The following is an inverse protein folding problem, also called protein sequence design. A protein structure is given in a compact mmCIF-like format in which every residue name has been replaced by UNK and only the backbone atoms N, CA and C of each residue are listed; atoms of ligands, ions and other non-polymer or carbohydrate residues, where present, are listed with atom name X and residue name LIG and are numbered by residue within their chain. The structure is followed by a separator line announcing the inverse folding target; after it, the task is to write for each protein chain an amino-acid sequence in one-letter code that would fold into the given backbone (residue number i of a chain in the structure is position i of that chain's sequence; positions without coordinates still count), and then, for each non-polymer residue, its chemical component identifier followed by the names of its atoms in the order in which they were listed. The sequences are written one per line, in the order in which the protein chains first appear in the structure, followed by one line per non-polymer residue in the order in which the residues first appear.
data_IF_540742147123
#
_entry.id   IF_540742147123
#
_cell.length_a   1.000
_cell.length_b   1.000
_cell.length_c   1.000
_cell.angle_alpha   90.00
_cell.angle_beta   90.00
_cell.angle_gamma   90.00
#
_symmetry.space_group_name_H-M   'P 1'
#
loop_
_entity.id
_entity.type
_entity.pdbx_description
1 polymer ?
#
# COMPACT_ATOMS: atom_id res chain seq x y z
N UNK A 1 -5.47 19.60 18.64
CA UNK A 1 -5.74 18.31 20.02
C UNK A 1 -5.71 18.11 20.99
N UNK A 2 -4.31 19.19 21.37
CA UNK A 2 -4.10 19.28 23.15
C UNK A 2 -5.42 20.19 23.96
N UNK A 3 -5.84 21.01 23.20
CA UNK A 3 -7.25 21.50 23.66
C UNK A 3 -8.62 20.65 23.46
N UNK A 4 -8.75 19.95 23.02
CA UNK A 4 -9.74 18.55 23.05
C UNK A 4 -9.64 17.46 24.13
N UNK A 5 -8.02 17.60 24.12
CA UNK A 5 -7.78 16.22 25.50
C UNK A 5 -8.29 17.34 26.99
N UNK A 6 -7.87 18.21 27.08
CA UNK A 6 -8.52 19.42 28.43
C UNK A 6 -10.17 19.12 28.46
N UNK A 7 -10.58 19.48 27.34
CA UNK A 7 -11.89 19.60 27.34
C UNK A 7 -13.02 18.04 27.71
N UNK A 8 -12.14 17.13 27.02
CA UNK A 8 -12.76 15.66 27.18
C UNK A 8 -12.15 15.17 28.72
N UNK A 9 -10.61 15.73 29.28
CA UNK A 9 -10.65 15.79 30.68
C UNK A 9 -11.25 16.09 31.61
N UNK A 10 -11.81 17.29 31.78
CA UNK A 10 -12.72 18.20 32.38
C UNK A 10 -14.03 17.21 32.24
N UNK A 11 -14.74 16.71 31.13
CA UNK A 11 -15.77 15.63 31.00
C UNK A 11 -15.67 14.62 31.75
N UNK A 12 -14.30 14.09 31.47
CA UNK A 12 -13.97 12.91 32.60
C UNK A 12 -14.21 12.96 34.11
N UNK A 13 -13.84 14.14 34.54
CA UNK A 13 -13.90 14.31 36.01
C UNK A 13 -15.25 14.65 36.62
N UNK A 14 -16.41 15.42 35.41
CA UNK A 14 -17.65 15.65 35.98
C UNK A 14 -18.37 14.73 35.68
N UNK A 15 -17.95 13.31 34.93
CA UNK A 15 -18.68 11.88 34.58
C UNK A 15 -17.54 11.14 34.45
N UNK A 16 -17.20 10.76 35.23
CA UNK A 16 -16.38 9.08 35.44
C UNK A 16 -16.81 7.84 34.12
N UNK A 17 -18.22 8.02 34.34
CA UNK A 17 -19.00 7.33 33.40
C UNK A 17 -19.12 7.20 31.95
N UNK A 18 -18.46 8.71 31.41
CA UNK A 18 -19.04 9.02 30.41
C UNK A 18 -17.69 8.62 29.16
N UNK A 19 -18.28 7.14 28.71
CA UNK A 19 -17.36 6.87 27.55
C UNK A 19 -17.13 7.32 26.29
N UNK A 20 -18.38 8.03 26.04
CA UNK A 20 -17.92 8.91 24.69
C UNK A 20 -16.43 9.81 24.90
N UNK A 21 -16.68 10.78 26.25
CA UNK A 21 -15.21 11.16 26.25
C UNK A 21 -13.75 10.49 26.68
N UNK A 22 -13.60 9.66 27.34
CA UNK A 22 -12.52 8.94 27.01
C UNK A 22 -12.28 8.33 25.21
N UNK A 23 -13.12 7.79 24.72
CA UNK A 23 -13.09 7.42 23.49
C UNK A 23 -12.79 8.36 22.34
N UNK A 24 -12.81 9.97 22.59
CA UNK A 24 -12.64 11.18 21.83
C UNK A 24 -11.09 11.46 22.77
N UNK A 25 -10.82 11.62 23.62
CA UNK A 25 -9.80 11.66 24.48
C UNK A 25 -8.78 10.98 24.09
N UNK A 26 -9.00 9.43 23.82
CA UNK A 26 -8.01 8.44 23.45
C UNK A 26 -7.65 8.78 21.75
N UNK A 27 -8.37 9.15 20.65
CA UNK A 27 -8.59 9.58 19.75
C UNK A 27 -7.66 10.78 19.64
N UNK A 28 -7.87 11.57 20.90
CA UNK A 28 -7.05 13.06 20.50
C UNK A 28 -5.48 12.70 20.95
N UNK A 29 -5.14 11.95 21.80
CA UNK A 29 -3.79 11.60 22.47
C UNK A 29 -2.97 10.88 21.12
N UNK A 30 -4.09 9.85 20.01
CA UNK A 30 -3.52 8.96 18.86
C UNK A 30 -2.81 10.13 18.05
N UNK A 31 -3.72 11.68 17.93
CA UNK A 31 -3.08 12.08 17.12
C UNK A 31 -2.07 12.95 17.72
N UNK A 32 -1.63 13.18 18.95
CA UNK A 32 -0.70 13.96 19.26
C UNK A 32 0.08 12.45 19.41
N UNK A 33 0.25 11.53 19.27
CA UNK A 33 1.17 10.40 19.39
C UNK A 33 1.97 9.99 20.45
N UNK A 34 0.81 10.42 21.34
CA UNK A 34 0.75 9.84 23.04
C UNK A 34 0.12 8.74 23.21
N UNK A 35 1.05 7.72 22.21
CA UNK A 35 -0.05 6.14 22.11
C UNK A 35 -0.35 5.53 23.65
N UNK A 36 0.46 5.72 24.74
CA UNK A 36 0.23 5.22 25.86
C UNK A 36 -1.07 5.83 26.26
N UNK A 37 -1.06 6.80 26.59
CA UNK A 37 -2.14 7.44 27.24
C UNK A 37 -3.47 7.74 26.31
N UNK A 38 -3.45 7.24 25.20
CA UNK A 38 -4.44 6.65 24.59
C UNK A 38 -4.59 5.16 24.75
N UNK A 39 -3.83 4.32 25.04
CA UNK A 39 -3.96 3.01 25.83
C UNK A 39 -4.81 3.00 27.25
N UNK A 40 -4.02 3.81 27.60
CA UNK A 40 -4.88 4.13 29.04
C UNK A 40 -6.37 4.58 29.24
N UNK A 41 -6.51 5.77 27.82
CA UNK A 41 -8.47 5.96 27.99
C UNK A 41 -9.12 4.85 27.28
N UNK A 42 -8.86 4.18 26.53
CA UNK A 42 -8.92 3.14 25.66
C UNK A 42 -9.37 1.95 26.89
N UNK A 43 -8.50 2.14 27.48
CA UNK A 43 -8.49 0.65 28.82
C UNK A 43 -9.72 0.84 30.10
N UNK A 44 -9.85 2.74 29.96
CA UNK A 44 -11.27 2.43 31.08
C UNK A 44 -12.69 2.73 30.36
N UNK A 45 -12.38 2.63 28.41
CA UNK A 45 -13.63 2.72 28.09
C UNK A 45 -13.88 1.50 27.94
N UNK A 46 -13.18 0.43 27.91
CA UNK A 46 -13.54 -1.13 28.08
C UNK A 46 -13.75 -1.34 29.26
N UNK A 47 -12.98 -1.16 30.10
CA UNK A 47 -13.65 -0.86 31.58
C UNK A 47 -15.16 -0.66 31.77
N UNK A 48 -15.84 0.03 31.13
CA UNK A 48 -17.31 1.03 31.52
C UNK A 48 -18.34 0.47 30.57
N UNK A 49 -17.68 -0.07 29.43
CA UNK A 49 -18.60 -1.16 28.67
C UNK A 49 -18.00 -2.05 27.99
N UNK A 50 -18.80 -3.10 27.33
CA UNK A 50 -18.17 -4.07 26.29
C UNK A 50 -17.32 -3.52 25.44
N UNK A 51 -15.96 -4.72 25.12
CA UNK A 51 -15.04 -3.96 23.91
C UNK A 51 -15.58 -3.96 23.06
N UNK A 52 -15.92 -3.18 22.18
CA UNK A 52 -15.87 -3.37 20.97
C UNK A 52 -14.95 -3.14 19.96
N UNK A 53 -14.97 -4.30 19.14
CA UNK A 53 -13.91 -4.57 18.11
C UNK A 53 -13.14 -3.12 17.66
N UNK A 54 -13.93 -2.55 17.32
CA UNK A 54 -13.40 -0.62 16.43
C UNK A 54 -11.97 -0.47 17.90
N UNK A 55 -12.64 -0.44 19.33
CA UNK A 55 -11.83 0.00 20.73
C UNK A 55 -10.47 -0.88 20.37
N UNK A 56 -10.57 -2.26 20.62
CA UNK A 56 -9.93 -2.99 20.31
C UNK A 56 -8.63 -2.85 19.06
N UNK A 57 -9.14 -2.48 17.99
CA UNK A 57 -8.70 -2.08 16.74
C UNK A 57 -7.84 -1.25 16.89
N UNK A 58 -7.93 0.08 17.64
CA UNK A 58 -7.05 0.72 17.63
C UNK A 58 -5.79 0.89 18.99
N UNK A 59 -6.64 0.34 20.19
CA UNK A 59 -5.58 -0.32 20.60
C UNK A 59 -4.20 -1.05 20.27
N UNK A 60 -4.54 -1.86 19.77
CA UNK A 60 -3.67 -2.59 18.90
C UNK A 60 -2.57 -1.81 17.78
N UNK A 61 -3.38 -1.06 16.98
CA UNK A 61 -2.72 0.19 16.38
C UNK A 61 -1.70 0.94 17.18
N UNK A 62 -1.83 1.48 18.47
CA UNK A 62 -1.60 2.31 19.37
C UNK A 62 -0.30 1.08 19.91
N UNK A 63 -0.29 -0.17 20.30
CA UNK A 63 0.78 -0.60 21.12
C UNK A 63 1.51 -1.30 19.80
N UNK A 64 1.15 -1.21 18.44
CA UNK A 64 2.42 -1.32 17.08
C UNK A 64 3.28 0.11 17.16
N UNK A 65 2.52 1.01 17.40
CA UNK A 65 3.06 2.44 17.29
C UNK A 65 4.17 2.28 18.46
N UNK A 66 3.88 1.57 19.50
CA UNK A 66 5.02 1.41 20.83
C UNK A 66 6.11 0.62 20.78
N UNK A 67 5.92 0.02 19.38
CA UNK A 67 7.05 -1.56 18.61
C UNK A 67 6.42 -2.32 20.28
N UNK A 68 5.27 -2.87 20.43
CA UNK A 68 4.92 -3.43 21.31
C UNK A 68 3.91 -4.47 20.48
N UNK A 69 5.20 -5.66 19.91
CA UNK A 69 4.74 -6.35 18.69
C UNK A 69 3.95 -7.28 19.22
N UNK A 70 4.30 -8.16 20.77
CA UNK A 70 3.17 -9.40 21.25
C UNK A 70 1.82 -8.64 21.71
N UNK A 71 1.09 -7.38 22.22
CA UNK A 71 0.68 -6.83 22.86
C UNK A 71 -0.66 -6.40 21.63
N UNK A 72 -0.03 -5.70 20.42
CA UNK A 72 -0.39 -5.66 18.98
C UNK A 72 -1.23 -6.78 18.47
N UNK A 73 -0.33 -7.79 18.11
CA UNK A 73 -0.89 -9.17 17.75
C UNK A 73 -1.93 -9.80 18.45
N UNK A 74 -2.38 -9.22 19.84
CA UNK A 74 -3.10 -10.14 20.78
C UNK A 74 -4.32 -9.22 20.60
N UNK A 75 -4.08 -8.16 20.18
CA UNK A 75 -4.93 -6.84 20.20
C UNK A 75 -5.79 -6.88 18.71
N UNK A 76 -5.12 -7.23 17.87
CA UNK A 76 -5.70 -7.35 16.42
C UNK A 76 -6.28 -8.64 16.50
N UNK A 77 -5.80 -10.07 17.07
CA UNK A 77 -7.02 -11.35 16.82
C UNK A 77 -8.36 -10.46 17.89
N UNK A 78 -8.31 -10.45 18.72
CA UNK A 78 -9.22 -10.02 19.69
C UNK A 78 -9.85 -9.17 19.20
N UNK A 79 -9.55 -8.45 17.93
CA UNK A 79 -10.48 -7.59 17.05
C UNK A 79 -11.38 -8.25 16.50
N UNK A 80 -10.91 -9.39 15.70
CA UNK A 80 -11.31 -10.24 14.66
C UNK A 80 -12.00 -11.45 15.25
N UNK A 81 -11.75 -11.64 16.52
CA UNK A 81 -12.39 -12.45 17.39
C UNK A 81 -14.11 -12.17 17.69
N UNK A 82 -14.23 -10.71 18.30
CA UNK A 82 -15.06 -9.96 18.50
C UNK A 82 -16.21 -9.66 17.46
N UNK A 83 -15.40 -8.98 16.05
CA UNK A 83 -16.27 -9.10 15.21
C UNK A 83 -15.63 -9.86 13.56
N UNK A 84 -15.42 -11.13 13.21
CA UNK A 84 -15.07 -11.74 11.91
C UNK A 84 -15.66 -11.05 10.96
N UNK A 85 -16.38 -10.33 10.84
CA UNK A 85 -16.77 -9.06 9.87
C UNK A 85 -16.03 -8.45 9.47
N UNK A 86 -15.63 -7.72 10.93
CA UNK A 86 -14.96 -6.38 10.56
C UNK A 86 -13.50 -6.73 9.24
N UNK A 87 -13.70 -6.37 8.03
CA UNK A 87 -12.52 -6.20 7.18
C UNK A 87 -11.34 -5.61 7.50
N UNK A 88 -11.67 -5.00 7.93
CA UNK A 88 -10.54 -3.49 8.77
C UNK A 88 -9.89 -4.53 9.57
N UNK A 89 -10.58 -5.48 10.38
CA UNK A 89 -9.34 -6.14 11.49
C UNK A 89 -8.18 -6.76 10.85
N UNK A 90 -9.28 -7.90 9.93
CA UNK A 90 -8.42 -8.74 8.86
C UNK A 90 -6.97 -8.21 8.03
N UNK A 91 -7.42 -6.60 7.18
CA UNK A 91 -6.27 -6.26 6.70
C UNK A 91 -5.34 -5.44 7.81
N UNK A 92 -5.75 -5.20 8.68
CA UNK A 92 -4.84 -4.72 9.79
C UNK A 92 -3.80 -5.70 10.28
N UNK A 93 -4.12 -6.78 10.29
CA UNK A 93 -3.35 -8.28 10.56
C UNK A 93 -2.48 -8.37 9.42
N UNK A 94 -3.02 -8.23 7.98
CA UNK A 94 -2.21 -8.91 7.03
C UNK A 94 -0.97 -7.43 6.66
N UNK A 95 -1.39 -6.31 7.21
CA UNK A 95 -0.26 -5.32 7.29
C UNK A 95 0.81 -5.33 8.04
N UNK A 96 0.47 -5.85 9.72
CA UNK A 96 0.85 -6.18 10.37
C UNK A 96 1.95 -7.58 9.54
N UNK A 97 1.60 -8.50 9.30
CA UNK A 97 2.69 -9.42 9.04
C UNK A 97 3.22 -8.91 7.76
N UNK A 98 3.14 -8.15 7.02
CA UNK A 98 3.77 -7.41 5.90
C UNK A 98 4.93 -7.45 6.63
N UNK A 99 5.00 -6.32 7.76
CA UNK A 99 5.90 -5.29 8.31
C UNK A 99 6.65 -6.51 9.05
N UNK A 100 6.06 -7.56 9.66
CA UNK A 100 7.05 -8.79 9.89
C UNK A 100 7.86 -9.85 8.60
N UNK A 101 7.78 -9.56 7.49
CA UNK A 101 7.60 -10.12 6.64
C UNK A 101 7.62 -11.78 6.49
N UNK A 102 6.65 -11.89 7.18
CA UNK A 102 5.74 -13.42 7.22
C UNK A 102 4.83 -13.18 5.94
N UNK A 103 5.07 -13.40 5.26
CA UNK A 103 4.20 -13.35 4.04
C UNK A 103 3.24 -14.42 3.65
N UNK A 104 3.49 -15.47 4.21
CA UNK A 104 2.77 -16.85 4.34
C UNK A 104 1.31 -16.40 5.05
N UNK A 105 1.94 -15.55 6.41
CA UNK A 105 0.50 -15.36 7.18
C UNK A 105 -0.33 -14.04 6.71
N UNK A 106 0.09 -13.19 6.00
CA UNK A 106 -0.18 -12.10 5.36
C UNK A 106 -1.03 -12.55 4.31
N UNK A 107 -0.58 -13.45 3.55
CA UNK A 107 -1.55 -14.35 2.73
C UNK A 107 -2.81 -14.39 2.94
N UNK A 108 -3.06 -15.24 4.35
CA UNK A 108 -4.09 -15.99 4.99
C UNK A 108 -4.94 -14.91 5.52
N UNK A 109 -4.44 -13.93 5.88
CA UNK A 109 -5.35 -12.67 6.34
C UNK A 109 -5.70 -11.89 5.12
N UNK A 110 -5.24 -11.72 4.10
CA UNK A 110 -5.69 -10.74 2.80
C UNK A 110 -6.67 -11.49 2.28
N UNK A 111 -6.66 -13.07 2.52
CA UNK A 111 -7.98 -13.62 1.82
C UNK A 111 -9.33 -13.54 2.96
N UNK A 112 -8.91 -13.66 4.00
CA UNK A 112 -10.18 -13.08 4.88
C UNK A 112 -11.00 -12.39 4.79
N UNK A 113 -9.86 -10.73 4.60
CA UNK A 113 -10.76 -9.81 4.13
C UNK A 113 -11.38 -9.39 2.96
N UNK A 114 -10.67 -9.96 1.89
CA UNK A 114 -11.35 -10.15 0.41
C UNK A 114 -12.29 -10.92 0.58
N UNK A 115 -12.56 -12.22 1.49
CA UNK A 115 -14.09 -12.57 1.82
C UNK A 115 -14.88 -12.38 1.59
N UNK A 116 -14.48 -11.24 2.48
CA UNK A 116 -16.17 -10.01 3.08
C UNK A 116 -16.36 -9.38 2.48
N UNK A 117 -14.89 -8.28 1.59
CA UNK A 117 -15.26 -6.95 0.81
C UNK A 117 -14.44 -7.47 -0.28
N UNK A 118 -14.66 -8.26 -1.31
CA UNK A 118 -14.16 -8.77 -2.56
C UNK A 118 -13.95 -7.33 -3.67
N UNK A 119 -14.64 -6.12 -3.70
CA UNK A 119 -14.79 -5.26 -4.53
C UNK A 119 -14.02 -3.89 -3.72
N UNK A 120 -13.19 -3.92 -2.85
CA UNK A 120 -12.40 -3.12 -2.23
C UNK A 120 -10.72 -3.39 -2.76
N UNK A 121 -10.67 -2.52 -3.95
CA UNK A 121 -9.26 -2.83 -4.94
C UNK A 121 -7.91 -2.30 -3.70
N UNK A 122 -7.98 -2.17 -2.42
CA UNK A 122 -6.96 -1.97 -1.74
C UNK A 122 -6.24 -3.48 -0.99
N UNK A 123 -7.67 -4.30 -1.11
CA UNK A 123 -7.57 -5.66 -0.71
C UNK A 123 -6.51 -6.35 -1.54
N UNK A 124 -7.22 -6.19 -2.74
CA UNK A 124 -6.64 -7.16 -4.00
C UNK A 124 -4.99 -6.72 -4.26
N UNK A 125 -4.80 -5.28 -4.22
CA UNK A 125 -3.54 -4.80 -3.60
C UNK A 125 -2.61 -5.43 -3.24
N UNK A 126 -3.01 -5.35 -1.59
CA UNK A 126 -2.03 -6.45 -0.61
C UNK A 126 -1.85 -7.69 -0.74
N UNK A 127 -3.35 -8.15 -1.70
CA UNK A 127 -3.42 -9.89 -1.90
C UNK A 127 -2.40 -9.79 -3.08
N UNK A 128 -1.53 -9.03 -4.35
CA UNK A 128 -1.10 -8.74 -5.22
C UNK A 128 0.66 -8.47 -4.67
N UNK A 129 0.94 -7.67 -3.92
CA UNK A 129 2.09 -7.15 -3.13
C UNK A 129 2.83 -8.61 -2.76
N UNK A 130 1.75 -9.14 -1.55
CA UNK A 130 2.03 -10.24 -0.90
C UNK A 130 2.44 -11.34 -2.02
N UNK A 131 1.65 -11.93 -3.02
CA UNK A 131 1.91 -13.00 -3.86
C UNK A 131 3.76 -12.80 -4.44
N UNK A 132 3.45 -11.41 -4.53
CA UNK A 132 4.74 -10.65 -5.59
C UNK A 132 5.93 -11.14 -4.66
N UNK A 133 6.02 -10.73 -3.38
CA UNK A 133 6.63 -10.92 -2.09
C UNK A 133 7.16 -12.48 -2.30
N UNK A 134 6.13 -13.20 -2.44
CA UNK A 134 5.88 -14.67 -2.51
C UNK A 134 6.67 -15.57 -3.93
N UNK A 135 7.14 -14.65 -4.71
CA UNK A 135 7.51 -15.47 -6.15
C UNK A 135 6.12 -15.78 -6.79
N UNK A 136 4.94 -15.66 -6.18
CA UNK A 136 3.60 -16.39 -6.99
C UNK A 136 3.33 -14.70 -7.98
N UNK A 137 4.06 -14.90 -9.07
CA UNK A 137 3.42 -14.24 -9.82
C UNK A 137 2.23 -14.14 -10.68
N UNK A 138 1.76 -14.85 -11.14
CA UNK A 138 0.47 -15.08 -11.57
C UNK A 138 -0.34 -15.32 -10.82
N UNK A 139 -0.42 -15.19 -9.49
CA UNK A 139 -1.41 -15.20 -8.66
C UNK A 139 -1.13 -13.33 -8.16
N UNK A 140 0.15 -12.54 -8.39
CA UNK A 140 0.22 -11.64 -8.25
C UNK A 140 -0.66 -10.63 -9.55
N UNK A 141 -0.07 -11.08 -10.54
CA UNK A 141 -0.78 -10.57 -11.87
C UNK A 141 -2.93 -10.78 -11.59
N UNK A 142 -2.68 -11.45 -11.14
CA UNK A 142 -4.19 -12.13 -10.31
C UNK A 142 -4.90 -10.70 -10.30
N UNK A 143 -4.16 -10.49 -8.72
CA UNK A 143 -4.27 -9.56 -7.56
C UNK A 143 -4.30 -8.17 -8.10
N UNK A 144 -3.46 -7.85 -8.77
CA UNK A 144 -3.10 -6.41 -9.84
C UNK A 144 -4.59 -6.05 -10.47
N UNK A 145 -4.48 -7.05 -11.35
CA UNK A 145 -5.87 -6.77 -12.50
C UNK A 145 -7.46 -6.94 -11.74
N UNK A 146 -7.41 -7.26 -10.35
CA UNK A 146 -8.93 -7.51 -9.78
C UNK A 146 -8.67 -6.13 -9.04
N UNK A 147 -7.30 -5.43 -8.25
CA UNK A 147 -7.74 -4.20 -8.02
C UNK A 147 -8.13 -3.18 -8.84
N UNK A 148 -7.32 -2.97 -10.57
CA UNK A 148 -7.73 -2.02 -11.12
C UNK A 148 -9.27 -2.19 -11.64
N UNK A 149 -9.82 -3.67 -11.98
CA UNK A 149 -11.29 -3.69 -12.29
C UNK A 149 -12.05 -3.39 -10.89
N UNK A 150 -11.59 -3.25 -9.90
CA UNK A 150 -12.21 -2.67 -8.61
C UNK A 150 -12.18 -1.03 -8.57
N UNK A 151 -11.47 -0.50 -9.55
CA UNK A 151 -11.19 1.17 -9.66
C UNK A 151 -10.09 1.16 -8.97
N UNK A 152 -9.02 0.77 -8.86
CA UNK A 152 -7.84 1.41 -8.31
C UNK A 152 -6.81 1.63 -9.66
N UNK A 153 -6.82 2.90 -9.58
CA UNK A 153 -6.08 3.99 -11.06
C UNK A 153 -5.01 4.30 -10.77
N UNK A 154 -4.45 4.20 -9.33
CA UNK A 154 -3.30 4.43 -8.87
C UNK A 154 -1.47 4.29 -9.74
N UNK A 155 -1.16 5.39 -10.08
CA UNK A 155 -0.13 4.84 -10.51
C UNK A 155 1.20 4.17 -10.29
N UNK A 156 1.01 3.75 -8.99
CA UNK A 156 1.95 2.32 -8.46
C UNK A 156 1.23 1.41 -8.88
N UNK A 157 0.11 1.01 -8.74
CA UNK A 157 -0.53 -0.12 -9.08
C UNK A 157 -0.32 -0.52 -10.36
N UNK A 158 -0.53 0.21 -11.73
CA UNK A 158 0.27 -0.21 -13.03
C UNK A 158 1.54 -0.18 -13.11
N UNK A 159 2.49 0.60 -12.26
CA UNK A 159 3.84 0.24 -12.38
C UNK A 159 4.06 -1.34 -11.78
N UNK A 160 3.56 -1.29 -10.18
CA UNK A 160 3.85 -2.96 -9.85
C UNK A 160 3.31 -4.37 -10.36
N UNK A 161 1.84 -3.36 -11.32
CA UNK A 161 1.52 -4.65 -12.50
C UNK A 161 2.37 -5.41 -13.34
N UNK A 162 3.51 -3.88 -13.60
CA UNK A 162 3.70 -4.34 -15.15
C UNK A 162 5.54 -4.78 -14.75
N UNK A 163 5.62 -4.37 -13.61
CA UNK A 163 6.52 -5.53 -12.92
C UNK A 163 6.38 -7.23 -12.61
N UNK A 164 5.46 -7.32 -12.13
CA UNK A 164 4.67 -8.49 -12.59
C UNK A 164 5.03 -9.66 -13.66
N UNK A 165 4.34 -8.64 -14.77
CA UNK A 165 4.36 -8.94 -15.90
C UNK A 165 5.54 -9.29 -17.07
N UNK A 166 6.84 -8.10 -16.76
CA UNK A 166 7.93 -8.73 -16.51
C UNK A 166 8.47 -9.70 -15.89
N UNK A 167 7.82 -10.02 -14.82
CA UNK A 167 9.00 -11.45 -14.57
C UNK A 167 7.94 -12.53 -15.13
N UNK A 168 6.62 -12.66 -15.31
CA UNK A 168 6.16 -13.42 -16.57
C UNK A 168 6.64 -13.76 -17.67
N UNK A 169 7.14 -12.71 -18.39
CA UNK A 169 7.81 -12.87 -19.56
C UNK A 169 6.52 -12.11 -20.49
N UNK A 170 5.71 -11.17 -19.91
CA UNK A 170 4.20 -11.12 -20.59
C UNK A 170 4.61 -9.11 -21.05
N UNK A 171 5.57 -9.32 -22.10
CA UNK A 171 5.87 -7.85 -22.47
C UNK A 171 5.45 -6.93 -22.97
N UNK A 172 4.13 -7.77 -23.61
CA UNK A 172 3.05 -7.11 -24.68
C UNK A 172 2.02 -6.45 -24.11
N UNK A 173 1.29 -7.59 -22.80
CA UNK A 173 0.42 -6.97 -21.83
C UNK A 173 0.84 -5.94 -21.19
N UNK A 174 2.23 -6.04 -20.90
CA UNK A 174 2.28 -5.15 -19.94
C UNK A 174 2.60 -3.48 -20.12
N UNK A 175 3.32 -3.50 -22.19
CA UNK A 175 2.77 -2.21 -22.66
C UNK A 175 1.28 -1.63 -22.98
N UNK A 176 0.28 -2.62 -23.18
CA UNK A 176 -0.77 -2.11 -22.78
C UNK A 176 -1.53 -1.36 -22.04
N UNK A 177 -1.29 -1.95 -20.42
CA UNK A 177 -1.33 -1.27 -19.55
C UNK A 177 -0.66 -0.27 -18.89
N UNK A 178 0.81 -0.21 -19.78
CA UNK A 178 1.34 0.89 -19.71
C UNK A 178 0.62 2.44 -20.13
N UNK A 179 0.28 1.75 -21.31
CA UNK A 179 -0.40 2.43 -22.65
C UNK A 179 -1.70 3.44 -22.00
N UNK A 180 -2.88 2.27 -21.37
CA UNK A 180 -3.62 2.62 -20.67
C UNK A 180 -3.51 3.98 -19.91
N UNK A 181 -2.42 3.64 -19.10
CA UNK A 181 -1.86 4.37 -17.95
C UNK A 181 -1.92 6.02 -18.47
N UNK A 182 -0.86 6.08 -19.46
CA UNK A 182 -0.87 7.15 -20.28
C UNK A 182 -2.13 8.02 -20.66
N UNK A 183 -3.04 7.44 -20.60
CA UNK A 183 -4.33 8.01 -20.30
C UNK A 183 -5.05 8.58 -19.58
N UNK A 184 -4.73 8.19 -17.92
CA UNK A 184 -4.99 8.47 -16.91
C UNK A 184 -3.69 9.33 -16.28
N UNK A 185 -2.62 9.74 -16.68
CA UNK A 185 -1.30 10.08 -15.94
C UNK A 185 -0.46 10.61 -17.30
N UNK A 186 -1.26 12.51 -17.29
CA UNK A 186 -0.40 12.77 -18.44
C UNK A 186 1.19 13.41 -18.20
N UNK A 187 1.99 13.36 -18.82
CA UNK A 187 3.64 13.37 -19.23
C UNK A 187 4.55 12.92 -17.48
N UNK A 188 3.67 11.64 -17.16
CA UNK A 188 4.53 10.78 -16.35
C UNK A 188 5.94 10.09 -16.99
N UNK A 189 6.58 10.55 -16.45
CA UNK A 189 8.29 10.42 -17.01
C UNK A 189 8.39 8.70 -16.90
N UNK A 190 8.24 8.47 -15.82
CA UNK A 190 8.18 6.61 -14.93
C UNK A 190 7.09 5.61 -16.06
N UNK A 191 6.38 5.83 -16.63
CA UNK A 191 5.90 5.34 -17.88
C UNK A 191 6.66 5.65 -18.92
N UNK A 192 6.91 6.64 -19.40
CA UNK A 192 8.01 6.90 -20.75
C UNK A 192 9.56 5.62 -20.67
N UNK A 193 10.16 5.76 -19.56
CA UNK A 193 10.83 5.25 -19.22
C UNK A 193 10.35 3.75 -19.39
N UNK A 194 9.47 3.29 -18.56
CA UNK A 194 9.02 1.93 -19.01
C UNK A 194 8.27 1.10 -20.03
N UNK A 195 7.85 2.40 -20.76
CA UNK A 195 7.59 2.26 -22.06
C UNK A 195 8.66 1.95 -23.33
N UNK A 196 9.47 2.80 -23.03
CA UNK A 196 10.80 2.95 -23.68
C UNK A 196 11.80 1.62 -23.63
N UNK A 197 11.88 0.92 -22.09
CA UNK A 197 12.31 -0.53 -22.03
C UNK A 197 11.83 -1.35 -22.52
N UNK A 198 10.53 -1.55 -22.26
CA UNK A 198 9.79 -2.51 -23.05
C UNK A 198 9.69 -2.57 -24.44
N UNK A 199 9.63 -1.35 -25.17
CA UNK A 199 9.40 -1.73 -26.53
C UNK A 199 11.12 -1.83 -26.95
N UNK A 200 12.33 -1.56 -26.54
CA UNK A 200 13.14 -2.12 -26.51
C UNK A 200 13.41 -3.35 -26.61
N UNK A 201 12.93 -3.90 -25.69
CA UNK A 201 12.75 -5.52 -25.05
C UNK A 201 11.87 -6.40 -26.31
N UNK A 202 11.50 -5.89 -27.08
CA UNK A 202 10.47 -6.46 -27.56
C UNK A 202 10.78 -6.11 -29.47
N UNK A 203 12.43 -5.13 -29.30
CA UNK A 203 12.79 -5.00 -30.53
C UNK A 203 12.36 -4.46 -31.53
N UNK A 204 11.29 -3.13 -30.45
CA UNK A 204 10.04 -2.28 -31.35
C UNK A 204 11.20 -0.28 -31.23
N UNK A 205 12.29 -0.55 -31.68
CA UNK A 205 13.39 0.70 -31.39
C UNK A 205 13.10 1.64 -31.75
N UNK A 206 11.88 1.87 -32.87
CA UNK A 206 11.37 3.30 -33.37
C UNK A 206 10.83 3.22 -32.56
N UNK A 207 9.64 2.96 -31.58
CA UNK A 207 8.84 3.65 -30.38
C UNK A 207 9.78 3.56 -29.33
N UNK A 208 10.66 2.65 -28.47
CA UNK A 208 11.58 2.29 -27.84
C UNK A 208 12.56 3.89 -27.98
N UNK A 209 12.72 4.35 -28.63
CA UNK A 209 13.54 5.74 -28.59
C UNK A 209 12.50 7.10 -28.91
N UNK A 210 11.48 6.57 -29.15
CA UNK A 210 10.13 7.99 -29.00
C UNK A 210 9.60 7.99 -27.58
N UNK A 211 9.15 6.85 -26.89
CA UNK A 211 8.91 7.28 -25.59
C UNK A 211 10.33 7.53 -24.54
N UNK A 212 11.28 7.01 -24.88
CA UNK A 212 12.99 7.57 -24.59
C UNK A 212 13.09 8.89 -24.56
N UNK A 213 12.95 9.69 -25.49
CA UNK A 213 12.91 11.24 -25.62
C UNK A 213 12.05 11.45 -25.09
N UNK A 214 10.70 11.16 -24.98
CA UNK A 214 9.56 11.73 -23.63
C UNK A 214 9.78 11.93 -22.37
N UNK A 215 10.66 10.48 -22.13
CA UNK A 215 10.92 10.65 -20.79
C UNK A 215 12.33 11.33 -20.29
N UNK A 216 12.96 11.68 -21.49
CA UNK A 216 14.18 12.22 -21.07
C UNK A 216 13.63 13.83 -21.36
N UNK A 217 12.98 14.25 -21.73
CA UNK A 217 12.67 15.50 -21.68
C UNK A 217 11.16 15.82 -20.85
N UNK A 218 10.71 14.87 -20.12
CA UNK A 218 9.94 15.21 -18.82
C UNK A 218 10.83 15.37 -17.55
N UNK A 219 11.83 14.28 -17.49
CA UNK A 219 12.97 14.39 -16.38
C UNK A 219 14.54 13.60 -16.61
N UNK A 220 14.64 14.19 -17.07
CA UNK A 220 16.35 14.16 -17.88
C UNK A 220 16.95 13.59 -16.05
N UNK A 221 17.05 13.86 -15.01
CA UNK A 221 17.70 13.49 -14.13
C UNK A 221 17.35 12.38 -13.39
N UNK A 222 16.37 11.95 -13.59
CA UNK A 222 15.46 10.59 -13.19
C UNK A 222 15.83 9.38 -14.74
N UNK A 223 16.72 9.14 -15.92
CA UNK A 223 16.72 8.52 -16.58
C UNK A 223 17.83 7.22 -16.12
N UNK A 224 18.15 7.33 -14.80
CA UNK A 224 18.76 6.32 -14.28
C UNK A 224 17.41 5.38 -13.61
N UNK A 225 16.20 5.46 -13.61
CA UNK A 225 15.11 4.33 -14.02
C UNK A 225 15.27 3.22 -15.13
N UNK A 226 15.78 4.26 -16.06
CA UNK A 226 15.87 2.86 -17.25
C UNK A 226 16.84 2.23 -17.25
N UNK A 227 18.20 2.05 -16.31
CA UNK A 227 19.06 1.45 -16.10
C UNK A 227 18.73 0.26 -14.47
N UNK A 228 17.75 0.92 -13.69
CA UNK A 228 17.38 0.32 -12.77
C UNK A 228 16.35 -0.61 -13.13
N UNK A 229 15.36 -0.48 -13.99
CA UNK A 229 14.21 -1.58 -14.41
C UNK A 229 14.41 -2.35 -15.61
N UNK A 230 15.61 -1.67 -16.79
CA UNK A 230 16.13 -3.02 -17.80
C UNK A 230 17.69 -2.51 -18.11
N UNK A 231 18.06 -3.19 -17.18
CA UNK A 231 19.78 -3.16 -17.68
C UNK A 231 20.47 -3.47 -18.87
N UNK A 232 20.05 -4.13 -19.56
CA UNK A 232 20.05 -4.88 -20.62
C UNK A 232 19.88 -3.83 -21.82
N UNK A 233 18.65 -3.32 -21.05
CA UNK A 233 18.56 -1.70 -22.21
C UNK A 233 19.44 -0.72 -22.36
N UNK A 234 19.74 -0.49 -20.97
CA UNK A 234 20.27 1.10 -20.98
C UNK A 234 22.06 0.59 -21.38
N UNK A 235 22.42 -0.28 -21.58
CA UNK A 235 23.86 -0.65 -21.92
C UNK A 235 24.01 -1.02 -23.47
N UNK A 236 22.33 -0.53 -24.46
CA UNK A 236 22.38 -0.28 -25.92
C UNK A 236 23.32 0.79 -26.13
N UNK A 237 23.96 0.45 -27.09
CA UNK A 237 24.85 1.96 -27.65
C UNK A 237 24.17 2.80 -28.57
N UNK A 238 22.76 2.75 -28.94
CA UNK A 238 21.79 3.25 -29.38
C UNK A 238 21.03 4.25 -28.26
N UNK A 239 20.95 3.31 -27.40
CA UNK A 239 20.16 4.51 -25.99
C UNK A 239 20.87 5.31 -25.70
N UNK A 240 22.43 4.74 -25.45
CA UNK A 240 23.47 6.05 -24.50
C UNK A 240 23.75 6.80 -25.59
N UNK A 241 23.77 6.93 -26.77
CA UNK A 241 23.74 7.70 -27.76
C UNK A 241 22.82 8.66 -27.78
N UNK A 242 21.37 8.11 -27.18
CA UNK A 242 20.43 9.60 -27.20
C UNK A 242 20.37 9.79 -25.67
N UNK A 243 20.88 9.18 -24.62
CA UNK A 243 20.78 9.96 -23.48
C UNK A 243 21.71 11.19 -23.67
N UNK A 244 23.10 10.74 -24.01
CA UNK A 244 24.28 11.79 -24.52
C UNK A 244 24.28 13.04 -25.55
N UNK A 245 22.45 12.85 -26.50
CA UNK A 245 22.06 14.21 -26.66
C UNK A 245 21.26 14.88 -25.98
N UNK A 246 20.95 14.93 -24.76
CA UNK A 246 20.31 15.06 -23.66
C UNK A 246 21.20 15.83 -22.95
N UNK A 247 22.42 15.53 -22.64
CA UNK A 247 23.54 16.25 -21.88
C UNK A 247 24.48 17.31 -22.42
N UNK A 248 24.01 17.96 -23.33
CA UNK A 248 24.67 18.80 -24.72
C UNK A 248 23.36 19.73 -24.47
#
# INVERSE_FOLDING_TARGET
YEKAVWAFEYATIIDDCFLGAYMEKAKSFEKLKQFQEAIDCYTTAIELDDPSSFVLLRMAKCYERLENTELALSYYLKTVHEDPLLDKGWIAITDFYIRQKDFQKALYYVNKAIGIDGENPMYWKRFAAVNSALHLFEEAEYGYRKAFECGDVNLDTFTLWTDVLQFLGEFETAIEILLEATNLFNEEYEIEYRLAGLYFLTNETVKGSFHLNNGLRLNFNNRTLLKEYFPVVWERTEVQKQIAKFEN
#
